data_IF_858553211820
#
_entry.id   IF_858553211820
#
_cell.length_a   1.000
_cell.length_b   1.000
_cell.length_c   1.000
_cell.angle_alpha   90.00
_cell.angle_beta   90.00
_cell.angle_gamma   90.00
#
_symmetry.space_group_name_H-M   'P 1'
#
loop_
_entity.id
_entity.type
_entity.pdbx_description
1 polymer ?
#
# COMPACT_ATOMS: atom_id res chain seq x y z
N UNK A 1 -33.64 43.99 2.33
CA UNK A 1 -34.13 44.17 3.93
C UNK A 1 -33.54 42.85 4.20
N UNK A 2 -32.88 42.83 5.41
CA UNK A 2 -32.92 43.94 6.59
C UNK A 2 -31.81 43.20 7.32
N UNK A 3 -31.34 44.35 7.34
CA UNK A 3 -30.14 44.27 9.07
C UNK A 3 -28.39 43.74 9.41
N UNK A 4 -27.47 43.81 8.66
CA UNK A 4 -26.50 43.66 9.54
C UNK A 4 -26.46 44.04 10.94
N UNK A 5 -26.19 43.14 12.29
CA UNK A 5 -26.05 44.19 13.68
C UNK A 5 -24.23 43.71 14.12
N UNK A 6 -23.64 44.58 14.23
CA UNK A 6 -22.17 44.23 14.41
C UNK A 6 -22.23 44.12 16.36
N UNK A 7 -21.90 43.37 16.27
CA UNK A 7 -21.41 43.14 18.19
C UNK A 7 -20.26 43.27 18.15
N UNK A 8 -19.24 44.22 17.94
CA UNK A 8 -18.16 44.31 18.80
C UNK A 8 -17.91 44.12 20.86
N UNK A 9 -17.82 42.63 20.52
CA UNK A 9 -17.16 41.99 21.72
C UNK A 9 -16.04 42.03 22.33
N UNK A 10 -15.48 43.21 22.75
CA UNK A 10 -14.06 43.45 23.55
C UNK A 10 -13.47 41.80 24.60
N UNK A 11 -12.84 41.17 23.96
CA UNK A 11 -12.93 39.89 24.73
C UNK A 11 -11.24 40.31 25.40
N UNK A 12 -11.19 40.21 26.40
CA UNK A 12 -10.60 40.20 27.83
C UNK A 12 -8.86 39.40 26.78
N UNK A 13 -7.57 39.99 26.79
CA UNK A 13 -6.63 39.33 26.56
C UNK A 13 -6.25 38.16 27.62
N UNK A 14 -6.70 37.29 27.95
CA UNK A 14 -6.32 35.92 28.50
C UNK A 14 -5.16 35.66 28.20
N UNK A 15 -3.95 35.93 28.16
CA UNK A 15 -2.84 35.29 26.96
C UNK A 15 -2.99 33.13 27.31
N UNK A 16 -3.54 33.25 26.65
CA UNK A 16 -4.12 31.18 26.18
C UNK A 16 -3.94 30.99 24.88
N UNK A 17 -2.41 30.97 23.99
CA UNK A 17 -1.91 30.73 23.28
C UNK A 17 -2.52 29.48 22.65
N UNK A 18 -3.20 29.67 21.23
CA UNK A 18 -3.23 27.82 20.67
C UNK A 18 -2.76 27.00 20.66
N UNK A 19 -3.01 26.14 21.77
CA UNK A 19 -2.31 24.82 21.98
C UNK A 19 -2.77 24.36 20.59
N UNK A 20 -1.53 24.36 19.69
CA UNK A 20 -1.35 23.54 18.15
C UNK A 20 -0.55 22.13 19.11
N UNK A 21 -1.73 21.54 19.10
CA UNK A 21 -0.98 19.96 18.73
C UNK A 21 -0.86 19.21 17.70
N UNK A 22 0.34 19.50 17.76
CA UNK A 22 1.19 19.52 16.35
C UNK A 22 1.06 17.52 16.58
N UNK A 23 0.09 16.73 16.18
CA UNK A 23 0.38 15.62 15.63
C UNK A 23 1.37 15.67 14.62
N UNK A 24 2.78 15.66 14.30
CA UNK A 24 3.23 15.31 13.79
C UNK A 24 3.31 13.84 12.95
N UNK A 25 2.53 13.85 11.49
CA UNK A 25 3.00 12.36 11.10
C UNK A 25 4.09 11.87 11.21
N UNK A 26 4.16 10.63 12.76
CA UNK A 26 4.98 9.94 12.79
C UNK A 26 5.20 8.70 11.25
N UNK A 27 6.79 9.57 10.76
CA UNK A 27 7.23 8.65 9.41
C UNK A 27 7.12 7.51 10.17
N UNK A 28 5.95 6.64 9.47
CA UNK A 28 6.22 5.06 9.39
C UNK A 28 7.60 4.64 8.76
N UNK A 29 8.21 4.20 9.78
CA UNK A 29 9.42 3.42 9.09
C UNK A 29 9.25 2.58 8.15
N UNK A 30 10.25 2.55 7.26
CA UNK A 30 9.74 1.89 5.67
C UNK A 30 10.53 0.59 6.16
N UNK A 31 9.89 -0.63 5.88
CA UNK A 31 10.78 -1.74 5.72
C UNK A 31 11.79 -2.16 4.84
N UNK A 32 12.67 -2.16 5.42
CA UNK A 32 14.40 -2.35 4.69
C UNK A 32 14.27 -4.00 4.34
N UNK A 33 14.67 -3.90 2.98
CA UNK A 33 14.68 -5.27 2.09
C UNK A 33 16.00 -5.36 1.18
N UNK A 34 16.19 -6.50 0.88
CA UNK A 34 17.43 -6.60 -0.20
C UNK A 34 17.38 -5.80 -1.35
N UNK A 35 18.48 -5.11 -2.05
CA UNK A 35 18.41 -4.96 -3.85
C UNK A 35 17.83 -5.57 -4.35
N UNK A 36 18.07 -6.93 -4.05
CA UNK A 36 17.03 -8.45 -5.16
C UNK A 36 15.01 -8.16 -4.55
N UNK A 37 15.34 -8.18 -3.02
CA UNK A 37 13.76 -8.37 -2.92
C UNK A 37 12.84 -6.97 -3.60
N UNK A 38 13.95 -5.95 -3.22
CA UNK A 38 12.73 -4.71 -3.57
C UNK A 38 13.25 -4.28 -5.32
N UNK A 39 13.62 -5.08 -6.14
CA UNK A 39 13.50 -5.43 -7.44
C UNK A 39 12.34 -6.25 -7.47
N UNK A 40 12.16 -7.60 -7.13
CA UNK A 40 10.87 -8.24 -6.68
C UNK A 40 9.53 -7.91 -6.68
N UNK A 41 9.80 -6.84 -5.90
CA UNK A 41 8.51 -5.84 -5.26
C UNK A 41 8.16 -5.08 -6.56
N UNK A 42 9.01 -4.23 -7.30
CA UNK A 42 8.80 -3.56 -8.06
C UNK A 42 8.77 -4.38 -9.53
N UNK A 43 9.27 -5.74 -9.91
CA UNK A 43 8.54 -6.23 -11.01
C UNK A 43 7.69 -7.12 -11.26
N UNK A 44 6.62 -7.03 -10.13
CA UNK A 44 5.59 -7.77 -10.03
C UNK A 44 4.80 -6.86 -10.44
N UNK A 45 5.05 -5.65 -9.89
CA UNK A 45 4.07 -4.50 -10.22
C UNK A 45 3.59 -4.46 -11.97
N UNK A 46 4.52 -4.93 -12.93
CA UNK A 46 4.36 -5.44 -14.38
C UNK A 46 2.60 -6.11 -14.37
N UNK A 47 2.30 -7.19 -13.40
CA UNK A 47 1.71 -7.90 -13.38
C UNK A 47 -0.03 -7.32 -12.70
N UNK A 48 -0.12 -6.08 -12.07
CA UNK A 48 -1.11 -5.09 -12.07
C UNK A 48 -2.36 -4.95 -12.74
N UNK A 49 -3.39 -4.77 -12.76
CA UNK A 49 -4.45 -4.78 -13.89
C UNK A 49 -4.56 -3.51 -14.38
N UNK A 50 -3.60 -2.93 -15.17
CA UNK A 50 -3.79 -2.08 -16.06
C UNK A 50 -2.97 -0.84 -15.64
N UNK A 51 -2.65 0.47 -16.03
CA UNK A 51 -1.27 1.34 -16.00
C UNK A 51 -1.32 2.01 -14.75
N UNK A 52 -2.63 2.36 -14.30
CA UNK A 52 -3.15 2.97 -12.82
C UNK A 52 -3.14 2.06 -12.10
N UNK A 53 -3.29 0.95 -11.98
CA UNK A 53 -2.81 -0.24 -11.12
C UNK A 53 -1.26 -0.13 -10.99
N UNK A 54 -0.71 -0.33 -11.83
CA UNK A 54 0.83 -0.64 -12.15
C UNK A 54 1.59 0.85 -10.86
N UNK A 55 1.37 2.00 -11.73
CA UNK A 55 1.27 3.34 -10.68
C UNK A 55 0.87 2.84 -9.45
N UNK A 56 -0.08 2.80 -8.81
CA UNK A 56 -0.33 2.44 -7.65
C UNK A 56 0.69 1.46 -7.12
N UNK A 57 0.83 0.53 -7.44
CA UNK A 57 1.50 -0.73 -6.65
C UNK A 57 3.79 -0.02 -6.56
N UNK A 58 3.43 0.37 -7.47
CA UNK A 58 4.90 1.25 -7.41
C UNK A 58 5.04 2.15 -6.74
N UNK A 59 4.53 2.72 -6.60
CA UNK A 59 4.15 4.11 -5.14
C UNK A 59 4.10 3.40 -4.06
N UNK A 60 3.01 2.29 -3.74
CA UNK A 60 3.34 1.44 -2.27
C UNK A 60 4.45 0.93 -1.65
N UNK A 61 5.36 0.28 -3.04
CA UNK A 61 6.66 -0.36 -3.34
C UNK A 61 7.70 0.76 -2.58
N UNK A 62 7.71 2.01 -3.13
CA UNK A 62 8.49 2.97 -2.73
C UNK A 62 8.19 3.85 -1.12
N UNK A 63 6.79 3.63 -1.28
CA UNK A 63 6.27 4.18 0.37
C UNK A 63 6.74 3.21 1.45
N UNK A 64 6.66 2.11 1.32
CA UNK A 64 6.58 1.02 2.61
C UNK A 64 7.91 0.60 2.67
N UNK A 65 8.86 0.31 1.43
CA UNK A 65 10.45 -0.58 1.50
C UNK A 65 11.55 0.37 0.78
N UNK A 66 12.57 0.15 1.94
CA UNK A 66 13.60 0.79 1.17
C UNK A 66 14.70 -0.65 1.34
N UNK A 67 15.81 -0.13 0.28
CA UNK A 67 16.73 -0.69 0.16
C UNK A 67 17.91 -0.95 1.52
N UNK A 68 17.96 -2.08 2.17
CA UNK A 68 19.01 -2.01 3.24
C UNK A 68 19.13 -3.77 3.39
N UNK A 69 18.99 -4.34 4.67
CA UNK A 69 19.40 -5.46 4.71
C UNK A 69 18.25 -6.57 4.25
N UNK A 70 18.84 -7.64 3.93
CA UNK A 70 17.87 -8.82 3.59
C UNK A 70 16.69 -8.99 4.70
N UNK A 71 15.59 -8.88 4.02
CA UNK A 71 14.39 -9.32 4.78
C UNK A 71 14.04 -11.32 4.88
N UNK A 72 14.24 -11.33 5.98
CA UNK A 72 13.99 -12.98 6.28
C UNK A 72 12.46 -12.97 6.01
N UNK A 73 11.67 -11.82 7.01
CA UNK A 73 10.31 -12.23 6.79
C UNK A 73 9.43 -11.71 6.21
N UNK A 74 10.09 -11.80 4.76
CA UNK A 74 9.29 -10.98 3.39
C UNK A 74 8.84 -12.00 2.79
N UNK A 75 7.54 -12.27 2.98
CA UNK A 75 7.05 -13.64 2.15
C UNK A 75 6.80 -13.33 0.68
N UNK A 76 8.32 -14.14 -0.23
CA UNK A 76 8.38 -14.09 -1.08
C UNK A 76 8.27 -15.49 -1.76
N UNK A 77 7.48 -16.00 -2.70
CA UNK A 77 6.82 -16.75 -3.77
C UNK A 77 7.20 -16.95 -4.96
N UNK A 78 7.78 -18.02 -5.30
CA UNK A 78 7.90 -17.99 -6.89
C UNK A 78 7.12 -19.51 -7.42
N UNK A 79 7.18 -19.03 -8.50
CA UNK A 79 6.03 -19.82 -9.47
C UNK A 79 6.20 -19.58 -10.51
N UNK A 80 6.57 -20.90 -11.34
CA UNK A 80 6.88 -20.46 -12.81
C UNK A 80 8.04 -19.34 -13.51
N UNK A 81 9.10 -19.58 -12.59
CA UNK A 81 9.93 -18.95 -12.98
C UNK A 81 9.69 -17.09 -12.71
N UNK A 82 8.44 -16.96 -12.15
CA UNK A 82 8.27 -15.61 -11.38
C UNK A 82 8.44 -15.53 -9.81
N UNK A 83 8.70 -14.44 -9.35
CA UNK A 83 9.07 -14.20 -7.95
C UNK A 83 7.87 -13.06 -7.68
N UNK A 84 7.36 -13.19 -7.03
CA UNK A 84 6.46 -11.97 -6.51
C UNK A 84 6.46 -12.00 -4.83
N UNK A 85 6.46 -10.86 -4.08
CA UNK A 85 7.19 -10.87 -2.99
C UNK A 85 5.72 -9.66 -2.08
N UNK A 86 5.80 -9.97 -0.45
CA UNK A 86 4.99 -9.23 0.01
C UNK A 86 3.57 -9.73 -0.59
N UNK A 87 2.33 -8.48 0.29
CA UNK A 87 1.07 -8.85 -0.52
C UNK A 87 0.93 -8.17 -1.73
N UNK A 88 -0.38 -9.29 -2.46
CA UNK A 88 -0.41 -8.86 -3.76
C UNK A 88 -1.56 -8.29 -3.71
N UNK A 89 -1.83 -6.96 -4.46
CA UNK A 89 -2.94 -6.52 -4.62
C UNK A 89 -4.08 -6.60 -5.78
N UNK A 90 -5.02 -7.57 -5.37
CA UNK A 90 -5.06 -8.88 -6.12
C UNK A 90 -7.15 -7.39 -6.86
N UNK A 91 -7.17 -7.96 -8.13
CA UNK A 91 -8.39 -7.13 -8.60
C UNK A 91 -9.68 -7.80 -8.42
N UNK A 92 -10.76 -7.46 -9.14
CA UNK A 92 -12.10 -8.34 -8.22
C UNK A 92 -11.83 -9.94 -9.31
N UNK A 93 -11.92 -9.60 -10.50
CA UNK A 93 -11.30 -10.82 -11.61
C UNK A 93 -10.24 -12.01 -10.96
N UNK A 94 -9.12 -11.49 -10.81
CA UNK A 94 -8.36 -11.65 -10.01
C UNK A 94 -8.84 -12.88 -8.98
N UNK A 95 -9.51 -11.93 -8.05
CA UNK A 95 -10.35 -12.69 -6.61
C UNK A 95 -10.89 -14.23 -6.77
N UNK A 96 -11.86 -13.77 -8.03
CA UNK A 96 -12.37 -14.34 -8.43
C UNK A 96 -11.62 -15.69 -8.81
N UNK A 97 -10.79 -15.54 -9.82
CA UNK A 97 -9.77 -16.57 -10.32
C UNK A 97 -9.46 -17.46 -8.92
N UNK A 98 -8.57 -16.89 -8.13
CA UNK A 98 -7.95 -17.33 -6.47
C UNK A 98 -9.56 -18.39 -5.69
N UNK A 99 -10.57 -17.74 -6.17
CA UNK A 99 -11.64 -18.30 -5.38
C UNK A 99 -12.15 -19.70 -5.96
N UNK A 100 -11.98 -19.78 -7.62
CA UNK A 100 -11.95 -21.04 -8.79
C UNK A 100 -10.99 -21.94 -8.33
N UNK A 101 -9.47 -21.47 -8.52
CA UNK A 101 -8.46 -22.82 -8.51
C UNK A 101 -8.69 -23.28 -7.17
N UNK A 102 -8.63 -22.57 -5.96
CA UNK A 102 -9.24 -23.09 -4.80
C UNK A 102 -10.43 -24.30 -4.64
N UNK A 103 -11.11 -23.69 -4.82
CA UNK A 103 -12.60 -24.59 -4.88
C UNK A 103 -11.96 -25.60 -6.22
N UNK A 104 -11.43 -25.76 -6.92
CA UNK A 104 -10.90 -26.69 -7.82
C UNK A 104 -9.41 -27.69 -7.21
N UNK A 105 -9.19 -27.58 -5.84
CA UNK A 105 -8.12 -28.35 -5.33
C UNK A 105 -6.67 -27.20 -5.07
N UNK A 106 -6.21 -26.32 -5.93
CA UNK A 106 -5.11 -25.43 -5.54
C UNK A 106 -5.04 -25.01 -4.36
N UNK A 107 -3.79 -24.89 -3.68
CA UNK A 107 -3.69 -23.86 -2.56
C UNK A 107 -4.03 -22.96 -2.61
N UNK A 108 -4.46 -22.01 -2.06
CA UNK A 108 -4.31 -20.52 -1.83
C UNK A 108 -3.48 -19.88 -2.53
N UNK A 109 -2.33 -19.88 -1.41
CA UNK A 109 -0.66 -18.93 -2.02
C UNK A 109 -0.14 -19.92 -3.60
N UNK A 110 -0.39 -20.57 -3.82
CA UNK A 110 -0.59 -21.08 -5.37
C UNK A 110 -1.54 -20.27 -6.68
N UNK A 111 -2.69 -20.23 -5.80
CA UNK A 111 -3.81 -19.70 -6.80
C UNK A 111 -3.63 -18.21 -6.93
N UNK A 112 -3.09 -17.67 -5.60
CA UNK A 112 -3.04 -15.62 -5.36
C UNK A 112 -1.74 -15.74 -6.41
N UNK A 113 -0.57 -16.28 -6.58
CA UNK A 113 0.15 -15.84 -7.63
C UNK A 113 0.23 -16.63 -9.06
N UNK A 114 -0.59 -17.70 -9.25
CA UNK A 114 -1.01 -17.98 -10.51
C UNK A 114 -1.99 -16.62 -11.17
N UNK A 115 -3.09 -16.51 -10.28
CA UNK A 115 -4.00 -15.24 -10.72
C UNK A 115 -3.46 -14.08 -10.69
N UNK A 116 -2.64 -13.44 -10.24
CA UNK A 116 -2.25 -12.73 -10.11
C UNK A 116 -0.88 -12.23 -11.32
N UNK A 117 -0.37 -13.51 -12.18
CA UNK A 117 0.35 -13.71 -12.98
C UNK A 117 -0.12 -13.71 -14.53
N UNK A 118 -1.44 -13.98 -13.91
CA UNK A 118 -1.60 -15.15 -15.77
C UNK A 118 -3.55 -14.60 -15.68
N UNK A 119 -4.03 -14.07 -15.48
CA UNK A 119 -5.24 -13.36 -15.61
C UNK A 119 -5.28 -12.04 -16.43
#
# INVERSE_FOLDING_TARGET
MKWIIVAAALLAATAAGPVITGVSPQAVDKIKVSREQYQALLDQCRYSNGPQAQADCQARVKNNYQIGEENHALDCREYASTRVCGTLELSREERACVQREVNEGTSYRRAEVQCYVFS
#
